data_IF_578230482978
#
_entry.id   IF_578230482978
#
_cell.length_a   1.000
_cell.length_b   1.000
_cell.length_c   1.000
_cell.angle_alpha   90.00
_cell.angle_beta   90.00
_cell.angle_gamma   90.00
#
_symmetry.space_group_name_H-M   'P 1'
#
loop_
_entity.id
_entity.type
_entity.pdbx_description
1 polymer ?
#
# COMPACT_ATOMS: atom_id res chain seq x y z
N UNK A 1 -0.98 0.43 3.59
CA UNK A 1 -1.07 1.55 2.42
C UNK A 1 -0.12 2.33 1.59
N UNK A 2 0.57 2.93 2.48
CA UNK A 2 1.73 3.49 1.58
C UNK A 2 2.65 2.44 0.78
N UNK A 3 2.89 1.53 1.14
CA UNK A 3 3.42 -0.11 0.74
C UNK A 3 2.86 -0.22 -0.77
N UNK A 4 1.49 -0.18 -0.55
CA UNK A 4 0.67 -0.42 -1.98
C UNK A 4 1.01 0.83 -3.17
N UNK A 5 1.03 1.83 -2.45
CA UNK A 5 1.08 3.27 -3.47
C UNK A 5 2.05 3.49 -3.84
N UNK A 6 3.15 2.75 -3.25
CA UNK A 6 4.76 3.22 -4.12
C UNK A 6 4.81 1.48 -5.18
N UNK A 7 4.37 0.77 -4.84
CA UNK A 7 4.56 -0.12 -6.17
C UNK A 7 3.78 -0.51 -6.66
N UNK A 8 2.32 0.31 -6.98
CA UNK A 8 1.22 0.68 -8.13
C UNK A 8 2.28 1.86 -8.95
N UNK A 9 2.87 2.86 -8.25
CA UNK A 9 3.27 4.03 -8.70
C UNK A 9 4.68 3.45 -10.06
N UNK A 10 5.36 2.01 -8.72
CA UNK A 10 6.49 1.78 -9.88
C UNK A 10 5.98 1.22 -10.66
N UNK A 11 5.00 0.47 -11.19
CA UNK A 11 4.74 -0.22 -12.62
C UNK A 11 4.57 0.63 -13.43
N UNK A 12 4.12 2.24 -12.93
CA UNK A 12 3.57 3.08 -14.30
C UNK A 12 5.00 3.52 -14.77
N UNK A 13 4.77 3.52 -16.31
CA UNK A 13 6.09 4.14 -17.26
C UNK A 13 6.17 5.40 -16.80
N UNK A 14 7.73 5.81 -16.82
CA UNK A 14 8.52 6.64 -16.80
C UNK A 14 7.93 7.93 -17.55
N UNK A 15 7.46 8.87 -17.38
CA UNK A 15 6.62 9.78 -17.93
C UNK A 15 8.07 10.70 -17.98
N UNK A 16 8.00 11.44 -19.73
CA UNK A 16 8.64 12.31 -20.77
C UNK A 16 7.99 14.11 -20.48
N UNK A 17 6.78 13.93 -20.12
CA UNK A 17 5.88 15.16 -19.75
C UNK A 17 5.56 14.97 -18.51
N UNK A 18 4.65 16.39 -18.26
CA UNK A 18 4.35 16.54 -16.55
C UNK A 18 2.54 16.22 -16.92
N UNK A 19 2.12 16.13 -18.09
CA UNK A 19 0.56 15.84 -18.50
C UNK A 19 0.55 14.35 -18.37
N UNK A 20 1.72 13.42 -18.82
CA UNK A 20 1.72 11.89 -18.86
C UNK A 20 1.46 11.70 -17.57
N UNK A 21 2.51 12.03 -17.09
CA UNK A 21 2.92 12.14 -15.31
C UNK A 21 1.79 11.66 -14.33
N UNK A 22 1.26 13.21 -14.71
CA UNK A 22 -0.14 13.03 -14.03
C UNK A 22 -1.28 12.21 -14.49
N UNK A 23 -1.69 11.77 -15.89
CA UNK A 23 -2.49 10.66 -15.62
C UNK A 23 -2.22 9.48 -15.62
N UNK A 24 -0.56 9.45 -15.13
CA UNK A 24 -0.68 7.96 -14.61
C UNK A 24 -0.63 8.32 -12.84
N UNK A 25 -0.34 9.37 -12.71
CA UNK A 25 -0.64 9.45 -10.71
C UNK A 25 -2.25 9.05 -10.58
N UNK A 26 -2.91 9.74 -11.28
CA UNK A 26 -4.69 9.69 -11.39
C UNK A 26 -4.81 8.44 -11.66
N UNK A 27 -4.33 7.74 -12.30
CA UNK A 27 -4.55 6.15 -12.57
C UNK A 27 -4.54 5.41 -11.24
N UNK A 28 -3.39 5.53 -10.83
CA UNK A 28 -2.81 5.01 -9.39
C UNK A 28 -3.86 5.23 -8.42
N UNK A 29 -4.11 6.46 -8.43
CA UNK A 29 -5.07 6.93 -7.33
C UNK A 29 -6.60 6.52 -7.25
N UNK A 30 -7.07 6.32 -8.19
CA UNK A 30 -8.08 5.49 -8.95
C UNK A 30 -8.07 4.32 -8.07
N UNK A 31 -7.21 3.84 -8.97
CA UNK A 31 -6.93 2.00 -7.84
C UNK A 31 -7.06 1.70 -6.86
N UNK A 32 -6.13 2.98 -6.03
CA UNK A 32 -5.91 3.00 -4.37
C UNK A 32 -6.84 3.12 -3.73
N UNK A 33 -8.42 4.51 -4.96
CA UNK A 33 -9.69 4.10 -3.98
C UNK A 33 -10.91 2.91 -4.36
N UNK A 34 -10.08 1.82 -5.31
CA UNK A 34 -10.76 1.03 -5.34
C UNK A 34 -11.52 -0.17 -4.48
N UNK A 35 -12.48 -0.81 -4.51
CA UNK A 35 -13.11 -1.81 -3.86
C UNK A 35 -12.38 -2.84 -3.76
N UNK A 36 -11.26 -3.44 -4.28
CA UNK A 36 -10.00 -4.08 -4.39
C UNK A 36 -9.17 -3.63 -3.48
N UNK A 37 -8.74 -2.23 -3.23
CA UNK A 37 -7.50 -1.82 -2.57
C UNK A 37 -8.55 -1.83 -0.92
N UNK A 38 -9.22 -0.63 -0.93
CA UNK A 38 -10.20 -1.03 0.34
C UNK A 38 -10.47 -2.24 0.79
N UNK A 39 -11.11 -3.34 0.28
CA UNK A 39 -10.76 -4.54 0.82
C UNK A 39 -9.40 -5.19 1.46
N UNK A 40 -8.17 -4.99 0.72
CA UNK A 40 -6.75 -4.97 1.14
C UNK A 40 -6.35 -4.08 2.08
N UNK A 41 -6.99 -3.20 2.41
CA UNK A 41 -6.69 -2.25 3.98
C UNK A 41 -7.35 -3.12 4.79
N UNK A 42 -8.39 -3.31 4.56
CA UNK A 42 -9.28 -3.59 5.86
C UNK A 42 -9.24 -5.18 6.29
N UNK A 43 -8.33 -5.81 5.52
CA UNK A 43 -7.62 -6.96 5.94
C UNK A 43 -6.32 -6.48 6.50
N UNK A 44 -5.83 -5.81 6.48
CA UNK A 44 -4.40 -5.29 7.05
C UNK A 44 -4.60 -4.50 8.62
N UNK A 45 -6.22 -3.53 8.40
CA UNK A 45 -6.36 -3.68 9.63
C UNK A 45 -7.35 -4.39 10.78
N UNK A 46 -7.31 -5.62 10.36
CA UNK A 46 -8.09 -6.78 10.81
C UNK A 46 -7.23 -7.49 11.35
N UNK A 47 -5.62 -7.63 10.58
CA UNK A 47 -4.26 -7.88 11.15
C UNK A 47 -3.74 -7.58 12.58
N UNK A 48 -4.17 -6.19 12.87
CA UNK A 48 -3.70 -5.46 13.87
C UNK A 48 -3.42 -6.12 14.88
N UNK A 49 -4.10 -7.14 15.64
CA UNK A 49 -4.10 -7.86 16.75
C UNK A 49 -2.99 -9.12 16.81
N UNK A 50 -2.89 -9.48 15.56
CA UNK A 50 -1.68 -10.54 15.41
C UNK A 50 -0.50 -9.99 14.76
N UNK A 51 -0.33 -8.65 14.59
CA UNK A 51 0.82 -7.75 14.83
C UNK A 51 1.62 -7.24 15.76
N UNK A 52 0.30 -7.34 16.43
CA UNK A 52 0.78 -6.56 18.46
C UNK A 52 1.30 -8.26 19.10
N UNK A 53 0.70 -9.30 18.91
CA UNK A 53 0.71 -10.32 19.35
C UNK A 53 2.53 -11.20 19.08
N UNK A 54 3.09 -11.09 17.40
CA UNK A 54 4.25 -11.10 17.48
C UNK A 54 5.29 -9.60 17.48
N UNK A 55 4.72 -8.47 17.82
CA UNK A 55 5.88 -7.84 18.69
C UNK A 55 5.81 -8.25 20.06
N UNK A 56 5.07 -8.92 20.96
CA UNK A 56 4.97 -9.14 22.59
C UNK A 56 6.25 -10.31 22.14
N UNK A 57 5.71 -11.32 21.44
CA UNK A 57 6.76 -12.57 21.15
C UNK A 57 8.09 -12.16 20.65
N UNK A 58 8.87 -11.12 20.25
CA UNK A 58 9.16 -10.81 19.53
C UNK A 58 10.14 -10.39 20.80
N UNK A 59 9.62 -9.44 21.88
CA UNK A 59 9.76 -9.19 23.12
C UNK A 59 10.63 -7.55 22.34
N UNK A 60 9.65 -7.25 21.41
CA UNK A 60 9.51 -5.70 20.78
C UNK A 60 10.85 -5.79 19.40
N UNK A 61 11.16 -6.95 19.58
CA UNK A 61 11.94 -6.53 18.28
C UNK A 61 11.01 -6.94 16.75
N UNK A 62 11.91 -6.23 15.89
CA UNK A 62 11.23 -7.01 14.33
C UNK A 62 10.87 -7.98 14.32
N UNK A 63 9.39 -7.74 13.29
CA UNK A 63 8.61 -8.93 12.99
C UNK A 63 8.61 -9.11 11.50
N UNK A 64 7.93 -10.00 10.94
CA UNK A 64 7.88 -10.37 9.49
C UNK A 64 7.01 -9.52 9.28
N UNK A 65 6.24 -8.26 9.75
CA UNK A 65 5.44 -7.70 9.17
C UNK A 65 5.46 -6.37 8.76
#
# INVERSE_FOLDING_TARGET
>A
MWHYLKEEVRQQPVSSSKENLWLNVQMVLNYMSSVEMTKKINELYESLPNRMQAVIEAHGGNTSY
#
